data_IF_104668421635
#
_entry.id   IF_104668421635
#
_cell.length_a   1.000
_cell.length_b   1.000
_cell.length_c   1.000
_cell.angle_alpha   90.00
_cell.angle_beta   90.00
_cell.angle_gamma   90.00
#
_symmetry.space_group_name_H-M   'P 1'
#
loop_
_entity.id
_entity.type
_entity.pdbx_description
1 polymer ?
#
# COMPACT_ATOMS: atom_id res chain seq x y z
N UNK A 1 10.43 -21.60 23.38
CA UNK A 1 11.64 -20.61 23.54
C UNK A 1 10.08 -19.52 23.03
N UNK A 2 9.97 -18.13 23.87
CA UNK A 2 9.01 -17.53 23.45
C UNK A 2 9.86 -16.72 22.35
N UNK A 3 8.57 -16.27 20.85
CA UNK A 3 8.86 -15.88 19.48
C UNK A 3 9.32 -14.32 20.06
N UNK A 4 10.15 -13.22 19.91
CA UNK A 4 10.29 -12.16 19.69
C UNK A 4 9.68 -11.62 18.22
N UNK A 5 9.14 -10.68 18.17
CA UNK A 5 8.82 -9.81 17.36
C UNK A 5 9.60 -9.15 16.83
N UNK A 6 10.37 -9.07 15.63
CA UNK A 6 11.95 -8.87 15.18
C UNK A 6 11.29 -7.48 13.88
N UNK A 7 12.26 -6.60 14.18
CA UNK A 7 11.94 -5.10 13.73
C UNK A 7 13.16 -4.57 13.21
N UNK A 8 13.16 -3.99 12.01
CA UNK A 8 13.80 -2.98 11.42
C UNK A 8 13.13 -1.71 11.58
N UNK A 9 13.54 -1.09 12.72
CA UNK A 9 13.35 0.91 13.11
C UNK A 9 13.84 1.02 11.68
N UNK A 10 13.53 2.73 11.50
CA UNK A 10 14.38 4.11 11.08
C UNK A 10 14.68 4.61 12.19
N UNK A 11 16.15 4.38 12.03
CA UNK A 11 16.90 5.23 13.15
C UNK A 11 17.47 6.26 12.57
N UNK A 12 17.87 6.58 11.16
CA UNK A 12 17.97 8.48 10.82
C UNK A 12 16.83 8.35 9.21
N UNK A 13 16.39 9.16 8.83
CA UNK A 13 16.08 9.70 7.68
C UNK A 13 17.44 9.92 6.99
N UNK A 14 17.39 8.67 5.68
CA UNK A 14 18.92 8.64 4.80
C UNK A 14 19.08 10.06 3.73
N UNK A 15 20.33 10.29 3.61
CA UNK A 15 20.76 11.80 2.56
C UNK A 15 21.42 10.71 1.70
N UNK A 16 20.63 10.73 0.36
CA UNK A 16 21.63 9.94 -1.09
C UNK A 16 21.38 8.45 -0.31
N UNK A 17 21.84 7.34 -0.90
CA UNK A 17 22.01 6.30 -0.90
C UNK A 17 21.25 5.84 0.51
N UNK A 18 20.48 4.75 0.93
CA UNK A 18 20.31 4.24 1.90
C UNK A 18 21.19 3.21 2.58
N UNK A 19 21.60 3.79 3.62
CA UNK A 19 22.59 3.28 4.69
C UNK A 19 22.08 1.91 5.84
N UNK A 20 22.73 1.28 5.98
CA UNK A 20 22.55 0.14 7.21
C UNK A 20 22.29 1.01 8.40
N UNK A 21 23.30 2.02 8.92
CA UNK A 21 23.12 2.97 9.93
C UNK A 21 21.87 3.32 9.98
N UNK A 22 21.06 3.88 8.84
CA UNK A 22 19.69 4.50 8.79
C UNK A 22 18.94 3.49 9.47
N UNK A 23 18.73 2.24 9.41
CA UNK A 23 18.03 1.23 9.87
C UNK A 23 18.76 0.50 11.60
N UNK A 24 17.37 0.68 12.58
CA UNK A 24 18.35 -0.70 13.78
C UNK A 24 17.06 -1.53 13.48
N UNK A 25 17.93 -2.83 14.13
CA UNK A 25 17.75 -3.89 14.30
C UNK A 25 17.13 -4.20 16.06
N UNK A 26 15.64 -4.48 15.73
CA UNK A 26 15.06 -4.03 16.89
C UNK A 26 14.62 -5.60 17.58
N UNK A 27 14.25 -5.84 18.74
CA UNK A 27 13.51 -7.00 18.87
C UNK A 27 12.44 -6.91 20.23
N UNK A 28 11.33 -6.99 20.13
CA UNK A 28 10.74 -7.01 21.62
C UNK A 28 9.73 -7.61 21.72
N UNK A 29 8.93 -7.84 22.73
CA UNK A 29 7.72 -8.96 22.83
C UNK A 29 6.84 -9.06 21.97
N UNK A 30 5.88 -9.90 21.60
CA UNK A 30 4.39 -9.68 21.06
C UNK A 30 3.74 -9.35 22.12
N UNK A 31 3.30 -8.39 21.17
CA UNK A 31 1.85 -7.47 22.17
C UNK A 31 0.91 -8.32 22.21
N UNK A 32 0.00 -7.72 23.85
CA UNK A 32 -1.29 -8.60 24.03
C UNK A 32 -2.13 -7.65 23.10
N UNK A 33 -3.84 -8.34 22.90
CA UNK A 33 -4.19 -7.68 21.98
C UNK A 33 -5.14 -7.00 22.34
N UNK A 34 -5.82 -5.80 22.33
CA UNK A 34 -6.83 -5.35 22.44
C UNK A 34 -7.97 -4.99 21.91
N UNK A 35 -9.20 -4.81 22.49
CA UNK A 35 -10.52 -5.47 21.80
C UNK A 35 -11.05 -4.82 20.00
N UNK A 36 -11.27 -5.80 19.21
CA UNK A 36 -10.97 -5.65 17.82
C UNK A 36 -9.56 -5.57 17.07
N UNK A 37 -8.55 -5.83 18.10
CA UNK A 37 -7.31 -6.09 17.30
C UNK A 37 -7.06 -7.46 16.87
N UNK A 38 -6.09 -7.65 16.02
CA UNK A 38 -5.63 -8.83 16.06
C UNK A 38 -4.14 -9.20 15.36
N UNK A 39 -3.25 -10.24 15.84
CA UNK A 39 -1.95 -10.60 15.44
C UNK A 39 -1.93 -11.15 14.15
N UNK A 40 -0.93 -10.47 13.43
CA UNK A 40 -0.51 -11.21 12.31
C UNK A 40 0.87 -11.73 12.62
N UNK A 41 0.95 -12.59 11.79
CA UNK A 41 2.51 -13.16 11.20
C UNK A 41 3.43 -13.23 9.75
N UNK A 42 3.85 -11.76 9.75
CA UNK A 42 4.03 -11.66 8.78
C UNK A 42 5.20 -13.36 8.23
N UNK A 43 4.65 -13.56 6.87
CA UNK A 43 5.47 -14.55 6.36
C UNK A 43 6.61 -14.47 4.78
N UNK A 44 6.21 -13.29 4.55
CA UNK A 44 7.15 -12.38 3.21
C UNK A 44 6.82 -10.84 3.41
N UNK A 45 8.29 -10.11 3.34
CA UNK A 45 7.91 -8.87 2.86
C UNK A 45 8.13 -8.60 1.35
N UNK A 46 7.35 -7.44 0.84
CA UNK A 46 7.42 -7.58 -0.17
C UNK A 46 8.99 -5.75 -0.62
N UNK A 47 9.44 -5.78 -1.09
CA UNK A 47 10.16 -4.19 -1.03
C UNK A 47 9.92 -3.59 -2.58
N UNK A 48 9.55 -2.44 -2.07
CA UNK A 48 9.43 -1.84 -3.22
C UNK A 48 10.19 -0.36 -3.31
N UNK A 49 10.63 0.49 -4.90
CA UNK A 49 11.40 1.16 -4.54
C UNK A 49 10.72 2.77 -3.83
N UNK A 50 8.94 2.79 -3.72
CA UNK A 50 8.44 3.50 -3.19
C UNK A 50 8.91 3.94 -1.59
N UNK A 51 9.16 2.64 -0.74
CA UNK A 51 9.80 2.70 0.47
C UNK A 51 10.81 3.84 0.54
N UNK A 52 11.53 3.85 -0.38
CA UNK A 52 13.00 4.76 -0.32
C UNK A 52 11.95 6.69 -0.23
N UNK A 53 10.84 6.65 -0.67
CA UNK A 53 10.42 7.61 -0.86
C UNK A 53 9.50 8.06 0.41
N UNK A 54 9.23 7.37 1.22
CA UNK A 54 8.81 7.13 2.48
C UNK A 54 9.85 7.40 3.38
N UNK A 55 10.99 6.71 3.58
CA UNK A 55 12.33 7.17 4.44
C UNK A 55 12.25 8.81 3.65
N UNK A 56 12.61 9.22 2.73
CA UNK A 56 13.05 10.68 2.17
C UNK A 56 11.47 11.53 3.01
N UNK A 57 11.43 12.97 2.12
CA UNK A 57 11.20 13.91 2.30
C UNK A 57 9.72 13.88 1.79
N UNK A 58 9.75 12.97 0.74
CA UNK A 58 8.15 12.81 -0.31
C UNK A 58 6.96 12.62 0.46
N UNK A 59 6.40 13.66 -0.12
CA UNK A 59 4.95 13.57 -0.12
C UNK A 59 4.06 14.97 1.27
N UNK A 60 5.10 14.64 2.27
CA UNK A 60 4.65 15.66 3.62
C UNK A 60 3.41 16.38 3.60
N UNK A 61 2.28 15.38 3.55
CA UNK A 61 0.98 15.93 3.96
C UNK A 61 0.43 17.09 4.93
N UNK A 62 0.00 18.04 4.61
CA UNK A 62 -0.25 18.96 5.89
C UNK A 62 -1.85 18.91 5.66
N UNK A 63 -2.03 19.89 6.84
CA UNK A 63 -3.48 19.55 7.32
C UNK A 63 -4.36 20.69 5.85
N UNK A 64 -5.30 19.71 5.20
CA UNK A 64 -5.58 20.75 4.09
C UNK A 64 -5.40 20.14 2.61
N UNK A 65 -4.93 19.16 2.43
CA UNK A 65 -3.73 19.22 1.51
C UNK A 65 -5.16 17.99 1.00
N UNK A 66 -4.81 17.67 -0.38
CA UNK A 66 -5.39 16.44 -0.56
C UNK A 66 -4.35 15.35 -1.33
N UNK A 67 -4.62 14.19 -0.90
CA UNK A 67 -3.68 13.23 -0.83
C UNK A 67 -4.27 11.82 -1.75
N UNK A 68 -3.88 11.45 -2.87
CA UNK A 68 -4.65 10.26 -4.18
C UNK A 68 -3.46 9.29 -3.72
N UNK A 69 -4.02 8.10 -3.28
CA UNK A 69 -3.83 6.78 -3.08
C UNK A 69 -3.96 5.71 -4.03
N UNK A 70 -2.98 5.51 -4.77
CA UNK A 70 -3.43 4.47 -5.76
C UNK A 70 -3.19 2.77 -4.95
N UNK A 71 -3.49 1.63 -5.56
CA UNK A 71 -3.59 0.76 -4.77
C UNK A 71 -4.29 1.06 -3.01
N UNK A 72 -4.88 2.10 -2.62
CA UNK A 72 -5.55 2.05 -1.29
C UNK A 72 -5.58 0.84 -0.28
N UNK A 73 -5.82 -0.01 -1.06
CA UNK A 73 -6.33 -1.61 -0.07
C UNK A 73 -4.95 -2.06 -0.24
N UNK A 74 -3.89 -2.17 -0.77
CA UNK A 74 -2.86 -2.60 -0.58
C UNK A 74 -2.04 -2.39 0.67
N UNK A 75 -0.97 -3.18 0.81
CA UNK A 75 -0.32 -3.17 2.33
C UNK A 75 0.54 -1.79 2.24
N UNK A 76 1.19 -1.17 0.97
CA UNK A 76 1.28 -0.09 1.18
C UNK A 76 0.59 0.92 0.96
N UNK A 77 -0.61 1.10 0.12
CA UNK A 77 -1.53 1.97 0.29
C UNK A 77 -2.54 2.39 1.67
N UNK A 78 -2.52 1.21 2.31
CA UNK A 78 -3.33 1.69 3.69
C UNK A 78 -2.95 2.19 4.38
N UNK A 79 -1.24 1.96 4.70
CA UNK A 79 0.00 2.83 5.63
C UNK A 79 -0.10 4.31 5.43
N UNK A 80 -0.02 4.56 3.64
CA UNK A 80 -0.15 5.75 3.46
C UNK A 80 -1.18 6.87 3.26
N UNK A 81 -2.44 6.07 3.16
CA UNK A 81 -3.82 6.83 3.28
C UNK A 81 -4.12 7.17 4.41
N UNK A 82 -3.70 6.02 6.30
CA UNK A 82 -3.65 6.44 7.27
C UNK A 82 -3.02 7.52 7.62
N UNK A 83 -1.67 7.62 7.23
CA UNK A 83 -0.76 8.86 7.63
C UNK A 83 -1.32 9.93 7.20
N UNK A 84 -1.37 10.65 5.70
CA UNK A 84 -1.91 11.59 5.44
C UNK A 84 -2.98 12.31 5.86
N UNK A 85 -4.40 10.98 6.57
CA UNK A 85 -5.56 11.23 7.49
C UNK A 85 -4.86 12.31 8.75
N UNK A 86 -3.86 11.18 9.40
CA UNK A 86 -3.03 11.74 10.71
C UNK A 86 -2.54 13.27 10.43
N UNK A 87 -1.95 13.68 9.13
CA UNK A 87 -1.66 15.04 8.98
C UNK A 87 -2.56 16.11 8.89
N UNK A 88 -3.88 15.52 8.45
CA UNK A 88 -4.94 16.25 8.49
C UNK A 88 -5.52 16.33 6.79
N UNK A 89 -4.79 15.85 5.97
CA UNK A 89 -5.69 15.99 4.40
C UNK A 89 -6.51 14.71 4.06
N UNK A 90 -6.92 15.62 3.02
CA UNK A 90 -8.27 14.69 2.93
C UNK A 90 -7.36 13.15 1.68
N UNK A 91 -8.08 12.64 1.84
CA UNK A 91 -7.61 11.51 1.15
C UNK A 91 -8.55 10.16 0.38
N UNK A 92 -7.93 10.52 -0.82
CA UNK A 92 -8.73 9.75 -2.04
C UNK A 92 -8.01 8.67 -2.36
N UNK A 93 -8.98 7.42 -2.57
CA UNK A 93 -8.22 6.17 -2.20
C UNK A 93 -8.57 5.19 -4.07
N UNK A 94 -7.71 4.86 -4.39
CA UNK A 94 -8.06 4.13 -5.56
C UNK A 94 -8.13 2.30 -5.13
N UNK A 95 -8.90 1.62 -5.31
CA UNK A 95 -8.75 -0.25 -5.30
C UNK A 95 -9.85 -0.94 -6.46
N UNK A 96 -9.47 -2.08 -6.35
CA UNK A 96 -10.06 -2.32 -7.26
C UNK A 96 -10.97 -3.77 -7.17
N UNK A 97 -12.09 -3.37 -6.07
CA UNK A 97 -12.73 -3.66 -5.99
C UNK A 97 -13.84 -2.88 -5.31
N UNK A 98 -15.53 -2.91 -5.39
CA UNK A 98 -16.51 -2.04 -4.50
C UNK A 98 -16.12 -2.51 -2.93
N UNK A 99 -15.74 -3.46 -2.66
CA UNK A 99 -15.61 -4.03 -1.23
C UNK A 99 -14.45 -3.86 -0.35
N UNK A 100 -13.44 -3.28 -1.29
CA UNK A 100 -11.84 -2.85 -1.04
C UNK A 100 -12.10 -1.42 -0.81
N UNK A 101 -12.96 0.06 -1.77
CA UNK A 101 -13.58 0.49 -1.02
C UNK A 101 -14.38 1.07 0.00
N UNK A 102 -15.25 0.12 0.09
CA UNK A 102 -16.11 0.40 1.29
C UNK A 102 -15.72 0.40 2.53
N UNK A 103 -14.77 -0.89 2.36
CA UNK A 103 -13.49 -0.83 3.84
C UNK A 103 -12.87 0.25 3.73
N UNK A 104 -12.16 0.81 3.09
CA UNK A 104 -11.20 2.00 3.00
C UNK A 104 -11.91 3.02 3.38
N UNK A 105 -12.90 3.63 3.18
CA UNK A 105 -13.84 4.15 3.61
C UNK A 105 -14.52 4.53 5.01
N UNK A 106 -14.32 3.23 5.58
CA UNK A 106 -14.80 3.03 6.71
C UNK A 106 -13.40 3.31 7.99
N UNK A 107 -12.27 3.17 7.06
CA UNK A 107 -11.14 3.31 8.16
C UNK A 107 -10.48 4.91 7.65
N UNK A 108 -10.21 5.22 6.25
CA UNK A 108 -9.19 6.38 6.54
C UNK A 108 -9.45 7.65 5.12
N UNK A 109 -10.38 7.08 4.02
CA UNK A 109 -11.04 7.53 2.68
C UNK A 109 -12.40 8.74 3.30
N UNK A 110 -12.04 10.14 2.57
CA UNK A 110 -12.88 11.03 2.57
C UNK A 110 -13.54 10.58 1.19
N UNK A 111 -12.90 10.16 0.49
CA UNK A 111 -13.82 9.60 -1.17
C UNK A 111 -12.54 8.47 -2.09
N UNK A 112 -13.32 8.05 -2.52
CA UNK A 112 -12.51 7.20 -3.79
C UNK A 112 -13.36 7.30 -5.21
N UNK A 113 -12.14 6.08 -5.97
CA UNK A 113 -12.13 6.16 -7.41
C UNK A 113 -12.12 5.17 -7.80
N UNK A 114 -12.39 4.51 -8.55
CA UNK A 114 -13.14 2.91 -9.10
C UNK A 114 -12.40 3.22 -10.55
N UNK A 115 -11.27 2.47 -10.94
CA UNK A 115 -10.53 2.53 -12.01
C UNK A 115 -11.70 0.94 -13.05
N UNK A 116 -11.66 1.31 -14.40
CA UNK A 116 -12.22 0.57 -15.06
C UNK A 116 -10.64 -0.77 -15.39
N UNK A 117 -11.58 -2.15 -15.20
CA UNK A 117 -10.76 -3.21 -15.47
C UNK A 117 -11.35 -3.89 -17.09
N UNK A 118 -10.75 -4.24 -17.68
CA UNK A 118 -10.51 -4.76 -18.59
C UNK A 118 -10.08 -6.16 -18.93
N UNK A 119 -11.27 -6.73 -18.74
CA UNK A 119 -11.11 -8.57 -18.35
C UNK A 119 -11.33 -9.68 -19.21
N UNK A 120 -10.42 -10.27 -19.55
CA UNK A 120 -10.16 -10.81 -20.59
C UNK A 120 -10.65 -12.64 -20.12
N UNK A 121 -11.13 -13.46 -20.45
CA UNK A 121 -12.30 -14.63 -19.85
C UNK A 121 -11.22 -15.51 -20.68
N UNK A 122 -10.34 -16.54 -19.62
CA UNK A 122 -9.70 -17.86 -20.46
C UNK A 122 -8.12 -17.67 -20.35
N UNK A 123 -7.63 -18.34 -19.34
CA UNK A 123 -5.79 -18.48 -19.75
C UNK A 123 -5.50 -18.60 -20.68
N UNK A 124 -6.14 -19.08 -22.01
CA UNK A 124 -5.18 -18.87 -23.44
C UNK A 124 -5.09 -17.17 -24.29
N UNK A 125 -6.12 -16.49 -23.23
CA UNK A 125 -5.76 -15.25 -23.71
C UNK A 125 -5.05 -14.32 -22.68
N UNK A 126 -4.07 -14.91 -22.19
CA UNK A 126 -2.87 -14.08 -21.81
C UNK A 126 -1.57 -13.28 -22.45
N UNK A 127 -1.77 -14.06 -23.39
CA UNK A 127 -0.75 -13.20 -24.73
C UNK A 127 -1.64 -12.13 -25.37
N UNK A 128 -2.66 -12.17 -25.76
CA UNK A 128 -3.60 -11.46 -26.24
C UNK A 128 -3.59 -10.21 -25.09
N UNK A 129 -3.95 -10.44 -24.19
CA UNK A 129 -4.36 -9.46 -22.97
C UNK A 129 -3.06 -8.83 -22.72
N UNK A 130 -1.79 -9.37 -22.86
CA UNK A 130 -0.11 -8.74 -22.62
C UNK A 130 -0.55 -7.76 -24.25
N UNK A 131 -0.78 -8.39 -25.24
CA UNK A 131 -0.56 -7.02 -26.47
C UNK A 131 -1.59 -6.31 -26.35
N UNK A 132 -2.64 -6.38 -25.86
CA UNK A 132 -3.33 -5.00 -25.53
C UNK A 132 -2.79 -4.10 -24.70
N UNK A 133 -2.22 -4.47 -23.88
CA UNK A 133 -1.85 -3.62 -22.91
C UNK A 133 -0.37 -2.63 -23.58
N UNK A 134 0.12 -3.30 -24.83
CA UNK A 134 1.33 -2.73 -25.29
C UNK A 134 0.56 -1.57 -26.25
N UNK A 135 -0.63 -2.03 -26.49
CA UNK A 135 -1.08 -1.31 -27.89
C UNK A 135 -1.65 -0.43 -27.16
N UNK A 136 -2.73 0.54 -25.89
CA UNK A 136 -3.22 0.71 -25.27
C UNK A 136 -4.92 0.53 -25.78
N UNK A 137 -4.95 -0.87 -26.70
CA UNK A 137 -6.38 -1.45 -26.40
C UNK A 137 -7.43 -1.88 -25.45
N UNK A 138 -6.46 -1.42 -24.06
CA UNK A 138 -7.46 -1.45 -22.94
C UNK A 138 -7.63 -0.59 -22.39
N UNK A 139 -9.21 -0.44 -21.47
CA UNK A 139 -9.28 0.55 -20.73
C UNK A 139 -9.00 0.13 -18.75
N UNK A 140 -8.05 0.85 -18.44
CA UNK A 140 -7.54 0.81 -17.13
C UNK A 140 -6.93 -0.75 -16.71
N UNK A 141 -7.21 -1.31 -15.98
CA UNK A 141 -6.19 -2.31 -15.47
C UNK A 141 -6.83 -3.73 -16.76
N UNK A 142 -5.40 -4.06 -17.20
CA UNK A 142 -5.79 -5.51 -18.21
C UNK A 142 -6.08 -6.42 -17.07
N UNK A 143 -6.64 -7.29 -16.95
CA UNK A 143 -6.86 -9.08 -16.42
C UNK A 143 -7.30 -9.81 -17.14
N UNK A 144 -7.05 -11.24 -16.87
CA UNK A 144 -7.24 -12.50 -17.62
C UNK A 144 -8.10 -13.22 -16.27
N UNK A 145 -9.13 -13.89 -16.79
CA UNK A 145 -10.06 -14.61 -15.46
C UNK A 145 -9.63 -15.90 -15.71
N UNK A 146 -9.24 -16.70 -14.71
CA UNK A 146 -8.91 -17.92 -15.13
C UNK A 146 -9.99 -19.05 -14.26
#
# INVERSE_FOLDING_TARGET
>A
MSELNRQFLLNARPVGEVKLSDLRFHKTEIPELGQGEFLVQVKYHGLEPAMRGWMEEIGKPKSGDTVVVSGAAGATGSIAGQIARIAGACVIGIAGSEEKCSWLKQHFLDGDLHHREDILEGFERILEALLRLFHGDNIGKQLVRV
#
